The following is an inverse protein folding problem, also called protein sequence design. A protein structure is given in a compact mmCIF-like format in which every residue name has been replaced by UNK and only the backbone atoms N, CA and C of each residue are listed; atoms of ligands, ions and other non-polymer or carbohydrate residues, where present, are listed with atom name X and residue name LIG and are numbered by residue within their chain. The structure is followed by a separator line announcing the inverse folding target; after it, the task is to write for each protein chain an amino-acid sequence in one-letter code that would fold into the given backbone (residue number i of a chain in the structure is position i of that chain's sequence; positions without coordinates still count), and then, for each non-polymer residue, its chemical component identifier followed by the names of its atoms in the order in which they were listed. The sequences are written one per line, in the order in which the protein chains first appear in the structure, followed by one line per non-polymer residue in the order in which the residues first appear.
data_IF_231302310414
#
_entry.id   IF_231302310414
#
_cell.length_a   1.000
_cell.length_b   1.000
_cell.length_c   1.000
_cell.angle_alpha   90.00
_cell.angle_beta   90.00
_cell.angle_gamma   90.00
#
_symmetry.space_group_name_H-M   'P 1'
#
loop_
_entity.id
_entity.type
_entity.pdbx_description
1 polymer ?
#
# COMPACT_ATOMS: atom_id res chain seq x y z
N UNK A 1 33.27 6.89 14.87
CA UNK A 1 32.62 8.23 14.95
C UNK A 1 32.87 8.27 12.99
N UNK A 2 31.47 8.57 12.61
CA UNK A 2 31.83 8.77 11.24
C UNK A 2 31.00 9.42 10.66
N UNK A 3 30.82 11.02 10.65
CA UNK A 3 29.75 11.76 10.17
C UNK A 3 28.98 11.92 9.27
N UNK A 4 28.48 10.95 8.27
CA UNK A 4 27.82 11.04 6.91
C UNK A 4 27.27 12.86 6.70
N UNK A 5 28.21 13.96 6.39
CA UNK A 5 27.75 14.62 6.09
C UNK A 5 27.42 15.01 4.51
N UNK A 6 26.11 15.51 4.62
CA UNK A 6 25.70 15.91 3.17
C UNK A 6 26.42 15.49 1.84
N UNK A 7 26.72 14.54 1.76
CA UNK A 7 27.52 14.04 -0.01
C UNK A 7 26.26 14.64 -0.53
N UNK A 8 26.79 16.42 -1.38
CA UNK A 8 25.82 16.96 -2.22
C UNK A 8 25.90 15.84 -3.40
N UNK A 9 24.66 15.08 -4.16
CA UNK A 9 24.69 14.44 -5.69
C UNK A 9 25.11 15.18 -6.48
N UNK A 10 26.01 14.26 -6.31
CA UNK A 10 26.81 15.00 -7.88
C UNK A 10 26.08 15.00 -9.01
N UNK A 11 26.33 16.64 -9.55
CA UNK A 11 25.68 16.98 -11.39
C UNK A 11 25.02 15.85 -12.06
N UNK A 12 23.83 15.55 -12.66
CA UNK A 12 23.79 14.49 -13.68
C UNK A 12 25.18 14.76 -14.81
N UNK A 13 24.84 15.57 -14.78
CA UNK A 13 25.96 16.47 -16.09
C UNK A 13 27.27 16.02 -15.70
N UNK A 14 27.95 15.63 -14.44
CA UNK A 14 29.54 15.70 -14.20
C UNK A 14 29.10 13.83 -14.30
N UNK A 15 28.00 13.09 -14.15
CA UNK A 15 28.02 11.67 -13.92
C UNK A 15 28.22 10.74 -15.55
N UNK A 16 27.47 11.62 -16.59
CA UNK A 16 26.91 11.13 -17.75
C UNK A 16 26.88 12.42 -18.71
N UNK A 17 28.02 13.34 -19.32
CA UNK A 17 28.12 14.27 -19.61
C UNK A 17 28.06 14.22 -20.98
N UNK A 18 27.96 13.25 -21.55
CA UNK A 18 27.60 12.79 -22.69
C UNK A 18 26.22 12.29 -23.41
N UNK A 19 25.76 12.00 -22.53
CA UNK A 19 23.93 11.79 -22.19
C UNK A 19 22.95 12.80 -21.95
N UNK A 20 23.82 13.57 -21.28
CA UNK A 20 22.74 14.30 -20.38
C UNK A 20 21.95 15.04 -21.08
N UNK A 21 22.43 16.33 -22.02
CA UNK A 21 21.36 17.03 -22.87
C UNK A 21 20.02 15.99 -23.43
N UNK A 22 20.63 14.63 -23.75
CA UNK A 22 19.60 13.60 -24.42
C UNK A 22 18.71 13.08 -23.27
N UNK A 23 19.09 12.96 -21.85
CA UNK A 23 18.62 12.68 -21.27
C UNK A 23 17.42 13.55 -20.73
N UNK A 24 18.37 14.56 -20.53
CA UNK A 24 17.12 16.14 -19.75
C UNK A 24 16.21 16.39 -20.70
N UNK A 25 16.82 16.15 -22.11
CA UNK A 25 15.36 16.28 -23.14
C UNK A 25 14.03 15.40 -23.20
N UNK A 26 14.39 14.00 -23.08
CA UNK A 26 13.70 13.06 -23.15
C UNK A 26 12.90 13.04 -21.47
N UNK A 27 13.34 13.81 -20.33
CA UNK A 27 12.75 13.87 -19.22
C UNK A 27 12.04 15.03 -19.24
N UNK A 28 12.31 15.88 -20.31
CA UNK A 28 11.48 17.20 -19.81
C UNK A 28 10.08 17.04 -20.81
N UNK A 29 9.86 16.10 -21.70
CA UNK A 29 8.55 15.57 -22.28
C UNK A 29 7.92 14.68 -21.31
N UNK A 30 8.63 14.22 -20.32
CA UNK A 30 7.73 13.28 -19.30
C UNK A 30 7.02 13.91 -18.57
N UNK A 31 8.36 15.21 -18.23
CA UNK A 31 7.99 16.35 -17.13
C UNK A 31 6.56 16.88 -17.06
N UNK A 32 6.55 16.99 -18.86
CA UNK A 32 5.44 18.20 -19.41
C UNK A 32 4.45 17.20 -19.07
N UNK A 33 4.38 15.87 -19.44
CA UNK A 33 3.53 14.78 -18.49
C UNK A 33 2.91 14.36 -17.66
N UNK A 34 4.28 14.31 -16.90
CA UNK A 34 4.04 14.54 -14.96
C UNK A 34 3.04 16.08 -14.81
N UNK A 35 3.67 16.72 -15.08
CA UNK A 35 3.00 18.18 -14.79
C UNK A 35 1.76 18.21 -14.95
N UNK A 36 1.07 17.71 -16.07
CA UNK A 36 -0.14 17.70 -16.91
C UNK A 36 -1.34 16.82 -16.04
N UNK A 37 -0.45 15.66 -15.51
CA UNK A 37 -1.24 14.87 -14.35
C UNK A 37 -1.86 15.70 -13.36
N UNK A 38 -0.99 16.42 -12.45
CA UNK A 38 -1.59 17.24 -11.59
C UNK A 38 -3.18 17.84 -11.32
N UNK A 39 -3.47 18.15 -13.02
CA UNK A 39 -4.99 18.59 -13.20
C UNK A 39 -6.13 17.85 -13.15
N UNK A 40 -5.46 16.39 -12.63
CA UNK A 40 -6.94 15.06 -12.83
C UNK A 40 -5.87 14.58 -10.92
N UNK A 41 -6.42 14.51 -9.99
CA UNK A 41 -6.56 14.23 -9.14
C UNK A 41 -5.56 12.75 -9.46
N UNK A 42 -4.93 12.01 -9.93
CA UNK A 42 -4.70 10.39 -9.89
C UNK A 42 -3.43 10.27 -8.96
N UNK A 43 -3.14 10.61 -7.90
CA UNK A 43 -2.63 10.15 -6.95
C UNK A 43 -3.15 8.98 -6.47
N UNK A 44 -2.23 7.74 -5.97
CA UNK A 44 -2.16 6.70 -5.46
C UNK A 44 -2.83 5.56 -7.08
N UNK A 45 -3.02 6.05 -7.75
CA UNK A 45 -3.29 5.15 -8.97
C UNK A 45 -2.30 3.99 -9.59
N UNK A 46 -2.10 3.42 -9.70
CA UNK A 46 -1.37 2.19 -10.48
C UNK A 46 -2.26 2.01 -11.54
N UNK A 47 -1.03 1.67 -12.26
CA UNK A 47 -1.31 1.57 -14.30
C UNK A 47 -0.64 0.37 -14.63
N UNK A 48 -1.12 -0.12 -15.50
CA UNK A 48 -0.83 -0.62 -16.94
C UNK A 48 -1.14 -0.59 -18.05
N UNK A 49 -0.08 0.02 -18.94
CA UNK A 49 -0.20 0.18 -20.38
C UNK A 49 -1.03 1.56 -20.36
N UNK A 50 -0.68 2.35 -19.48
CA UNK A 50 -1.46 3.92 -19.46
C UNK A 50 -2.88 3.71 -19.07
N UNK A 51 -3.43 2.48 -18.80
CA UNK A 51 -4.49 1.99 -18.33
C UNK A 51 -4.46 1.84 -16.63
N UNK A 52 -5.52 2.92 -15.75
CA UNK A 52 -5.71 2.85 -14.47
C UNK A 52 -5.88 1.58 -13.89
N UNK A 53 -5.66 0.99 -13.33
CA UNK A 53 -6.26 -0.84 -13.01
C UNK A 53 -6.62 -0.72 -11.21
N UNK A 54 -5.88 -0.18 -10.64
CA UNK A 54 -6.15 -0.06 -9.05
C UNK A 54 -5.65 1.22 -8.40
N UNK A 55 -6.54 1.47 -7.93
CA UNK A 55 -5.99 2.81 -6.82
C UNK A 55 -5.86 2.65 -5.30
N UNK A 56 -4.56 3.01 -4.64
CA UNK A 56 -4.41 2.48 -3.02
C UNK A 56 -5.54 3.20 -1.97
N UNK A 57 -6.08 3.00 -1.22
CA UNK A 57 -7.30 3.35 -0.39
C UNK A 57 -7.36 4.77 0.29
N UNK A 58 -6.10 5.02 0.25
CA UNK A 58 -6.05 6.18 0.93
C UNK A 58 -5.83 7.29 -0.01
N UNK A 59 -6.43 7.05 -1.34
CA UNK A 59 -6.50 8.06 -2.16
C UNK A 59 -7.73 8.23 -3.06
N UNK A 60 -8.53 7.08 -3.31
CA UNK A 60 -9.82 6.85 -3.75
C UNK A 60 -11.12 7.16 -3.05
N UNK A 61 -11.11 8.09 -2.28
CA UNK A 61 -12.62 9.03 -1.83
C UNK A 61 -12.68 10.14 -2.12
N UNK A 62 -13.79 10.73 -2.46
CA UNK A 62 -14.15 12.15 -2.42
C UNK A 62 -13.93 12.46 -1.31
N UNK A 63 -12.67 13.62 -1.12
CA UNK A 63 -12.51 14.83 0.16
C UNK A 63 -13.29 14.66 1.64
N UNK A 64 -13.79 13.24 2.30
CA UNK A 64 -14.47 13.78 3.53
C UNK A 64 -13.77 13.31 4.47
N UNK A 65 -11.88 13.58 4.35
CA UNK A 65 -11.24 13.30 5.38
C UNK A 65 -10.35 14.99 5.45
N UNK A 66 -10.22 15.15 6.58
CA UNK A 66 -9.39 16.61 7.03
C UNK A 66 -7.54 15.94 6.01
N UNK A 67 -7.52 15.94 5.19
CA UNK A 67 -6.63 14.86 4.23
C UNK A 67 -5.24 15.58 4.47
N UNK A 68 -4.65 16.25 5.26
CA UNK A 68 -3.83 16.88 6.04
C UNK A 68 -2.32 15.79 6.80
N UNK A 69 -3.31 14.84 6.99
CA UNK A 69 -2.28 13.82 8.05
C UNK A 69 -1.72 12.62 6.69
N UNK A 70 -2.39 12.28 6.04
CA UNK A 70 -1.69 11.63 5.23
C UNK A 70 -1.26 11.64 3.88
N UNK A 71 -1.50 12.83 3.69
CA UNK A 71 -1.07 13.62 2.28
C UNK A 71 0.03 14.19 2.73
N UNK A 72 0.26 14.28 3.98
CA UNK A 72 1.55 15.14 4.17
C UNK A 72 2.93 13.67 4.51
N UNK A 73 2.02 12.64 4.47
CA UNK A 73 3.10 10.98 4.64
C UNK A 73 4.33 11.30 3.45
N UNK A 74 3.17 11.59 2.35
CA UNK A 74 4.21 12.16 0.95
C UNK A 74 4.46 13.53 0.60
N UNK A 75 4.04 14.35 1.19
CA UNK A 75 4.89 15.36 1.53
C UNK A 75 5.93 15.31 1.90
N UNK A 76 6.77 16.35 1.68
CA UNK A 76 8.50 17.05 2.11
C UNK A 76 8.33 16.86 3.61
N UNK A 77 7.05 17.43 4.52
CA UNK A 77 6.66 17.77 5.79
C UNK A 77 6.30 16.92 5.97
N UNK A 78 6.43 15.54 5.85
CA UNK A 78 6.29 14.79 6.94
C UNK A 78 7.48 14.31 7.48
N UNK A 79 7.66 14.14 9.26
CA UNK A 79 8.83 13.75 9.69
C UNK A 79 8.47 12.10 9.66
N UNK A 80 9.37 11.11 8.48
CA UNK A 80 9.77 10.18 8.75
C UNK A 80 11.19 9.83 9.27
N UNK A 81 10.38 10.03 10.98
CA UNK A 81 11.40 10.47 12.07
C UNK A 81 11.88 8.54 12.29
N UNK A 82 10.66 7.85 12.46
CA UNK A 82 10.93 6.32 12.69
C UNK A 82 10.79 5.58 11.23
N UNK A 83 11.52 4.64 11.69
CA UNK A 83 12.01 3.96 10.02
C UNK A 83 10.85 2.61 10.58
N UNK A 84 9.89 2.82 11.03
CA UNK A 84 9.43 1.48 11.44
C UNK A 84 8.98 0.31 10.67
N UNK A 85 9.17 0.43 9.22
CA UNK A 85 8.83 -0.35 7.80
C UNK A 85 9.99 -1.01 7.25
N UNK A 86 10.99 -0.07 7.41
CA UNK A 86 12.73 -0.81 7.24
C UNK A 86 12.84 -1.61 8.34
N UNK A 87 12.39 -1.37 9.62
CA UNK A 87 12.62 -2.45 10.91
C UNK A 87 12.28 -3.76 10.54
N UNK A 88 11.15 -3.68 9.75
CA UNK A 88 10.62 -5.22 9.45
C UNK A 88 10.69 -5.69 8.42
N UNK A 89 11.39 -5.07 7.04
CA UNK A 89 11.58 -5.51 5.86
C UNK A 89 12.19 -7.09 5.14
N UNK A 90 12.76 -7.49 6.72
CA UNK A 90 13.09 -8.94 6.03
C UNK A 90 11.52 -10.14 6.30
N UNK A 91 10.66 -9.98 7.06
CA UNK A 91 9.36 -10.00 7.05
C UNK A 91 8.43 -9.44 6.50
N UNK A 92 8.69 -8.22 5.57
CA UNK A 92 7.74 -7.75 5.31
C UNK A 92 6.82 -8.24 3.76
N UNK A 93 7.21 -9.59 3.13
CA UNK A 93 6.81 -10.22 2.50
C UNK A 93 5.77 -10.89 2.90
N UNK A 94 5.69 -11.49 3.91
CA UNK A 94 4.53 -12.54 4.24
C UNK A 94 3.43 -10.97 4.97
N UNK A 95 3.92 -9.96 5.07
CA UNK A 95 2.58 -8.90 5.76
C UNK A 95 2.29 -8.41 4.47
N UNK A 96 2.88 -8.02 3.29
CA UNK A 96 2.22 -7.37 2.22
C UNK A 96 1.58 -8.16 1.68
N UNK A 97 1.83 -10.01 1.45
CA UNK A 97 1.23 -11.08 1.30
C UNK A 97 -0.09 -11.07 1.47
N UNK A 98 -0.02 -10.99 3.17
CA UNK A 98 -1.36 -11.47 3.79
C UNK A 98 -2.23 -9.82 3.28
N UNK A 99 -1.84 -8.82 3.35
CA UNK A 99 -2.69 -7.50 3.70
C UNK A 99 -3.42 -7.67 1.69
N UNK A 100 -2.30 -7.89 0.96
CA UNK A 100 -3.05 -7.82 -0.25
C UNK A 100 -3.35 -9.09 -0.81
N UNK A 101 -4.06 -9.95 -0.17
CA UNK A 101 -4.28 -10.61 0.02
C UNK A 101 -6.15 -10.81 0.49
N UNK A 102 -6.24 -9.97 1.27
CA UNK A 102 -7.96 -9.36 1.81
C UNK A 102 -8.02 -9.54 2.74
N UNK A 103 -6.50 -10.67 3.72
CA UNK A 103 -6.77 -10.95 5.18
C UNK A 103 -6.62 -10.16 5.77
N UNK A 104 -7.44 -9.81 7.07
CA UNK A 104 -7.35 -8.98 8.26
C UNK A 104 -5.83 -9.30 9.11
N UNK A 105 -5.38 -8.31 9.32
CA UNK A 105 -3.79 -8.18 10.09
C UNK A 105 -3.98 -6.96 10.86
N UNK A 106 -3.08 -7.14 11.99
CA UNK A 106 -3.11 -6.56 13.55
C UNK A 106 -1.83 -6.08 14.01
N UNK A 107 -1.85 -4.74 14.31
CA UNK A 107 -0.10 -4.21 14.61
C UNK A 107 -0.77 -4.18 15.98
N UNK A 108 0.41 -5.42 17.09
CA UNK A 108 0.05 -4.77 18.02
C UNK A 108 1.27 -4.68 18.62
N UNK A 109 1.12 -3.66 19.81
CA UNK A 109 1.98 -3.00 20.81
C UNK A 109 1.77 -2.31 22.32
N UNK A 110 2.79 -2.11 23.00
CA UNK A 110 2.53 -1.66 24.23
C UNK A 110 2.71 -0.29 24.60
N UNK A 111 1.38 0.48 25.32
CA UNK A 111 1.87 1.39 25.65
C UNK A 111 2.86 2.45 25.15
N UNK A 112 3.92 1.67 25.46
CA UNK A 112 5.59 2.18 25.62
C UNK A 112 5.96 1.93 23.86
N UNK A 113 5.26 1.33 22.99
CA UNK A 113 5.86 1.05 22.07
C UNK A 113 4.47 1.40 21.11
N UNK A 114 3.53 2.04 21.42
CA UNK A 114 2.44 2.57 20.52
C UNK A 114 2.39 3.37 19.40
N UNK A 115 3.63 4.72 19.88
CA UNK A 115 3.78 5.73 18.54
C UNK A 115 4.53 4.71 17.03
N UNK A 116 5.53 4.22 17.30
CA UNK A 116 6.00 3.08 16.39
C UNK A 116 4.59 2.30 15.79
N UNK A 117 4.15 1.76 16.58
CA UNK A 117 3.15 0.74 16.14
C UNK A 117 1.85 1.58 15.35
N UNK A 118 1.71 2.52 15.34
CA UNK A 118 0.69 3.45 15.01
C UNK A 118 1.23 4.07 13.65
N UNK A 119 2.75 4.38 13.44
CA UNK A 119 3.72 4.69 12.52
C UNK A 119 3.92 3.66 11.74
N UNK A 120 3.95 2.40 12.13
CA UNK A 120 3.80 1.60 10.98
C UNK A 120 2.35 0.72 10.52
N UNK A 121 1.32 0.91 11.24
CA UNK A 121 0.27 0.79 10.64
C UNK A 121 -0.18 1.87 9.92
N UNK A 122 -0.07 3.22 9.89
CA UNK A 122 -0.11 4.36 9.04
C UNK A 122 0.78 4.09 7.61
N UNK A 123 1.68 3.79 7.94
CA UNK A 123 2.36 3.09 6.38
C UNK A 123 2.29 2.32 5.82
N UNK A 124 1.65 1.08 6.51
CA UNK A 124 0.67 0.03 5.63
C UNK A 124 -0.46 0.09 5.59
N UNK A 125 -1.13 1.08 6.05
CA UNK A 125 -2.59 1.64 5.33
C UNK A 125 -2.37 2.55 3.99
N UNK A 126 -1.18 2.98 3.68
CA UNK A 126 -1.02 3.41 2.50
C UNK A 126 -0.99 2.60 1.39
N UNK A 127 -0.53 1.22 1.53
CA UNK A 127 0.20 0.49 0.48
C UNK A 127 -1.63 -0.53 0.53
N UNK A 128 -2.47 -0.76 0.90
CA UNK A 128 -3.52 -1.22 1.08
C UNK A 128 -4.24 -0.33 -0.13
N UNK A 129 -5.23 -1.42 -0.75
CA UNK A 129 -6.16 -1.62 -2.21
C UNK A 129 -7.62 -1.94 -1.16
N UNK A 130 -8.56 -0.98 -1.29
CA UNK A 130 -9.73 -0.92 -1.22
C UNK A 130 -10.61 0.01 -2.04
N UNK A 131 -11.71 -0.24 -1.68
CA UNK A 131 -13.38 0.26 -2.28
C UNK A 131 -13.60 1.61 -1.75
N UNK A 132 -13.07 1.27 0.27
CA UNK A 132 -13.49 1.93 1.04
C UNK A 132 -12.13 3.06 1.54
N UNK A 133 -11.99 4.20 1.77
CA UNK A 133 -10.95 4.40 2.65
C UNK A 133 -11.27 3.92 3.95
N UNK A 134 -9.84 3.54 4.27
CA UNK A 134 -9.66 2.58 5.21
C UNK A 134 -8.95 2.92 6.60
N UNK A 135 -10.39 3.18 7.22
CA UNK A 135 -9.94 4.18 8.61
C UNK A 135 -8.81 3.07 9.68
N UNK A 136 -7.62 3.50 9.31
CA UNK A 136 -6.49 3.25 10.65
C UNK A 136 -7.15 3.51 11.82
N UNK A 137 -7.38 2.43 12.59
CA UNK A 137 -7.73 2.77 13.86
C UNK A 137 -6.71 2.16 15.46
N UNK A 138 -6.79 2.73 15.83
CA UNK A 138 -5.72 2.55 16.73
C UNK A 138 -6.93 1.94 17.93
N UNK A 139 -7.00 0.50 18.42
CA UNK A 139 -7.84 0.15 19.71
C UNK A 139 -6.81 -0.33 20.86
N UNK A 140 -7.95 0.69 22.16
CA UNK A 140 -7.00 0.57 23.39
C UNK A 140 -7.95 -0.81 24.32
N UNK A 141 -9.13 -0.99 23.57
CA UNK A 141 -9.90 -1.89 24.67
C UNK A 141 -9.69 -3.17 24.11
N UNK A 142 -8.89 -4.02 24.80
CA UNK A 142 -8.66 -5.36 24.76
C UNK A 142 -10.10 -6.51 24.35
N UNK A 143 -11.32 -6.18 24.44
CA UNK A 143 -12.27 -7.19 24.63
C UNK A 143 -13.08 -7.03 23.26
N UNK A 144 -12.67 -6.32 22.52
CA UNK A 144 -13.55 -6.37 21.52
C UNK A 144 -12.31 -5.78 19.98
N UNK A 145 -12.45 -6.69 19.38
CA UNK A 145 -11.88 -6.29 17.73
C UNK A 145 -12.50 -5.27 16.77
N UNK A 146 -11.79 -4.05 16.46
CA UNK A 146 -12.71 -3.73 15.24
C UNK A 146 -13.42 -4.18 14.11
N UNK A 147 -14.70 -3.98 13.95
CA UNK A 147 -15.80 -4.48 12.61
C UNK A 147 -15.18 -3.35 11.51
N UNK A 148 -15.46 -4.16 10.32
CA UNK A 148 -15.02 -3.36 8.80
C UNK A 148 -13.95 -2.61 8.64
N UNK A 149 -13.17 -2.92 9.06
CA UNK A 149 -11.62 -3.03 8.65
C UNK A 149 -10.56 -3.82 8.32
N UNK A 150 -10.07 -4.18 7.55
CA UNK A 150 -8.94 -4.93 7.05
C UNK A 150 -7.68 -5.13 7.79
N UNK A 151 -7.02 -4.08 8.37
CA UNK A 151 -5.79 -3.40 9.43
C UNK A 151 -6.43 -2.67 10.44
N UNK A 152 -5.60 -2.63 11.52
CA UNK A 152 -5.79 -1.97 12.69
C UNK A 152 -4.66 -2.07 13.66
N UNK A 153 -4.60 -1.64 14.92
CA UNK A 153 -3.73 -1.28 15.69
C UNK A 153 -4.48 -1.55 17.58
N UNK A 154 -3.42 -2.70 17.88
CA UNK A 154 -4.25 -2.93 19.17
C UNK A 154 -3.21 -2.67 20.27
N UNK A 155 -3.42 -2.03 21.44
CA UNK A 155 -2.85 -1.70 22.63
C UNK A 155 -2.52 -3.31 23.41
N UNK A 156 -1.61 -3.82 23.96
CA UNK A 156 -1.30 -4.94 24.85
C UNK A 156 -0.33 -4.52 25.72
N UNK A 157 -1.04 -5.05 26.82
CA UNK A 157 0.41 -5.77 28.02
C UNK A 157 1.41 -6.45 27.70
N UNK A 158 3.15 -6.49 27.84
CA UNK A 158 3.76 -6.79 27.50
C UNK A 158 3.66 -8.41 28.07
N UNK A 159 3.06 -8.66 28.83
CA UNK A 159 3.02 -9.85 29.65
C UNK A 159 1.45 -10.48 29.78
N UNK A 160 0.65 -11.07 28.55
CA UNK A 160 -0.40 -11.79 28.64
C UNK A 160 -1.00 -11.68 26.62
N UNK A 161 0.39 -11.18 25.79
CA UNK A 161 -0.03 -10.93 24.24
C UNK A 161 -0.62 -11.82 23.88
N UNK A 162 -0.26 -12.97 23.50
CA UNK A 162 -0.51 -14.22 22.63
C UNK A 162 -1.91 -15.16 22.63
N UNK A 163 -2.43 -14.87 23.33
CA UNK A 163 -3.61 -15.72 23.78
C UNK A 163 -4.95 -14.88 22.94
N UNK A 164 -5.31 -13.69 23.69
CA UNK A 164 -6.21 -13.41 22.99
C UNK A 164 -6.27 -12.93 22.04
N UNK A 165 -5.07 -12.66 21.15
CA UNK A 165 -5.67 -11.78 19.95
C UNK A 165 -5.24 -13.16 18.64
N UNK A 166 -4.63 -13.88 19.19
CA UNK A 166 -4.56 -15.80 18.31
C UNK A 166 -6.17 -16.43 17.81
N UNK A 167 -6.77 -16.11 19.34
CA UNK A 167 -8.27 -16.40 19.00
C UNK A 167 -9.20 -15.15 18.07
N UNK A 168 -8.64 -14.72 17.90
CA UNK A 168 -10.18 -13.64 16.62
C UNK A 168 -8.75 -13.91 15.60
N UNK A 169 -7.68 -13.76 15.51
CA UNK A 169 -6.98 -13.34 13.88
C UNK A 169 -5.84 -14.20 14.08
N UNK A 170 -6.16 -14.49 12.47
CA UNK A 170 -5.35 -15.37 11.50
C UNK A 170 -3.68 -14.65 11.52
N UNK A 171 -3.90 -13.25 11.46
CA UNK A 171 -2.42 -12.72 10.68
C UNK A 171 -2.13 -11.38 12.04
N UNK A 172 -1.36 -11.22 12.74
CA UNK A 172 -0.96 -10.12 13.47
C UNK A 172 0.96 -10.35 13.50
N UNK A 173 1.41 -9.23 14.02
CA UNK A 173 2.86 -8.46 14.47
C UNK A 173 2.31 -7.25 15.75
N UNK A 174 3.60 -8.81 16.51
CA UNK A 174 3.36 -8.23 18.05
C UNK A 174 4.87 -7.56 18.28
N UNK A 175 4.61 -6.45 18.26
CA UNK A 175 6.08 -5.20 18.25
C UNK A 175 6.89 -5.76 19.36
N UNK A 176 5.92 -5.86 20.85
CA UNK A 176 6.57 -5.94 21.87
C UNK A 176 7.57 -7.00 21.95
N UNK A 177 7.00 -8.69 21.19
CA UNK A 177 7.53 -9.71 21.43
C UNK A 177 8.52 -9.83 19.89
N UNK A 178 8.52 -8.86 19.06
CA UNK A 178 8.68 -9.09 17.58
C UNK A 178 8.40 -10.24 16.89
N UNK A 179 7.56 -10.62 17.47
CA UNK A 179 6.13 -11.89 16.84
C UNK A 179 5.60 -11.13 15.74
N UNK A 180 6.26 -12.05 14.45
CA UNK A 180 4.70 -12.61 13.01
C UNK A 180 4.51 -13.57 13.20
N UNK A 181 2.91 -12.92 13.14
CA UNK A 181 1.99 -14.75 12.89
C UNK A 181 1.91 -14.35 11.63
N UNK A 182 1.57 -14.73 10.37
CA UNK A 182 1.12 -15.05 9.09
C UNK A 182 1.69 -15.82 8.15
N UNK A 183 0.56 -16.05 6.99
CA UNK A 183 0.81 -16.90 6.34
C UNK A 183 1.99 -16.79 5.80
N UNK A 184 3.32 -18.31 5.69
CA UNK A 184 4.46 -17.73 4.27
C UNK A 184 3.73 -17.77 3.24
N UNK A 185 4.75 -16.54 2.69
CA UNK A 185 4.78 -16.11 1.65
C UNK A 185 5.09 -16.78 0.38
N UNK A 186 4.78 -17.92 -0.48
CA UNK A 186 5.09 -18.29 -1.47
C UNK A 186 4.29 -17.84 -2.54
N UNK A 187 5.48 -16.66 -3.41
CA UNK A 187 4.84 -15.93 -4.57
C UNK A 187 6.38 -15.30 -5.11
N UNK A 188 6.43 -14.30 -6.19
CA UNK A 188 7.01 -13.63 -6.77
C UNK A 188 7.11 -12.48 -6.60
N UNK A 189 6.11 -12.12 -6.84
CA UNK A 189 5.60 -10.62 -6.76
C UNK A 189 6.39 -9.70 -5.30
N UNK A 190 6.57 -10.38 -4.44
CA UNK A 190 7.51 -9.98 -2.98
C UNK A 190 8.36 -10.66 -2.87
N UNK A 191 8.51 -11.43 -3.65
CA UNK A 191 10.08 -12.62 -3.27
C UNK A 191 11.22 -11.62 -2.85
N UNK A 192 11.57 -10.31 -3.60
CA UNK A 192 12.37 -9.28 -3.97
C UNK A 192 12.70 -8.35 -2.53
N UNK A 193 11.33 -8.69 -1.67
CA UNK A 193 11.57 -7.66 -0.33
C UNK A 193 12.19 -8.43 0.83
N UNK A 194 12.05 -9.64 0.98
CA UNK A 194 12.44 -10.82 2.20
C UNK A 194 14.18 -10.55 1.89
N UNK A 195 14.74 -10.55 0.15
CA UNK A 195 16.10 -10.28 0.18
C UNK A 195 16.86 -8.54 0.62
N UNK A 196 16.25 -8.20 0.77
CA UNK A 196 16.58 -6.58 1.20
C UNK A 196 16.90 -6.74 2.73
N UNK A 197 17.70 -6.32 2.85
CA UNK A 197 18.34 -5.56 4.02
C UNK A 197 17.84 -4.32 4.24
N UNK A 198 17.56 -3.72 6.08
CA UNK A 198 16.77 -2.15 6.55
C UNK A 198 18.06 -1.44 6.20
N UNK A 199 19.31 -1.52 6.06
CA UNK A 199 20.36 -0.11 5.33
C UNK A 199 19.61 -0.40 3.85
N UNK A 200 19.27 -1.07 2.89
CA UNK A 200 19.16 -0.64 1.67
C UNK A 200 18.26 0.31 1.10
N UNK A 201 17.61 1.01 2.07
CA UNK A 201 16.64 1.70 2.05
C UNK A 201 17.40 2.89 2.53
N UNK A 202 17.23 4.18 2.38
CA UNK A 202 17.97 5.46 3.62
C UNK A 202 16.44 5.79 3.70
N UNK A 203 14.94 5.33 3.22
CA UNK A 203 14.06 5.76 4.35
C UNK A 203 12.36 4.80 4.07
N UNK A 204 11.70 5.00 4.91
CA UNK A 204 10.41 4.30 4.45
C UNK A 204 9.50 4.33 3.15
N UNK A 205 9.81 6.19 2.60
CA UNK A 205 9.47 6.39 1.78
C UNK A 205 9.77 5.89 0.73
N UNK A 206 11.28 5.42 0.83
CA UNK A 206 12.10 4.84 -0.62
C UNK A 206 11.22 3.45 -0.16
N UNK A 207 11.06 2.52 0.57
CA UNK A 207 10.94 1.07 0.52
C UNK A 207 9.44 1.02 0.26
N UNK A 208 8.12 2.14 0.55
CA UNK A 208 7.10 2.42 -0.22
C UNK A 208 7.37 2.37 -1.73
N UNK A 209 8.05 3.43 -2.21
CA UNK A 209 7.66 3.50 -3.44
C UNK A 209 8.39 2.44 -4.28
N UNK A 210 9.63 1.46 -3.67
CA UNK A 210 9.77 0.19 -4.39
C UNK A 210 8.54 -0.97 -4.46
N UNK A 211 7.79 -0.65 -3.54
CA UNK A 211 6.88 -1.92 -3.23
C UNK A 211 5.25 -1.33 -4.38
N UNK A 212 5.10 -0.05 -4.16
CA UNK A 212 4.18 0.34 -5.20
C UNK A 212 4.63 -0.27 -6.93
N UNK A 213 6.10 0.52 -6.84
CA UNK A 213 6.71 -0.11 -7.99
C UNK A 213 6.32 -1.93 -8.67
N UNK A 214 6.75 -2.35 -7.41
CA UNK A 214 6.79 -4.17 -7.63
C UNK A 214 4.71 -4.13 -7.79
N UNK A 215 4.04 -3.66 -6.82
CA UNK A 215 2.41 -3.76 -7.09
C UNK A 215 2.13 -3.06 -8.49
N UNK A 216 2.66 -2.39 -9.29
CA UNK A 216 2.13 -1.69 -10.51
C UNK A 216 2.90 -3.11 -11.58
N UNK A 217 3.85 -3.21 -11.53
CA UNK A 217 4.04 -4.42 -12.35
C UNK A 217 3.03 -5.61 -12.11
N UNK A 218 2.75 -5.48 -10.90
CA UNK A 218 1.54 -6.95 -10.79
C UNK A 218 0.58 -6.50 -11.31
N UNK A 219 -0.21 -5.20 -11.39
CA UNK A 219 -1.33 -4.51 -12.15
C UNK A 219 -1.29 -5.28 -13.41
N UNK A 220 -0.14 -5.63 -13.90
CA UNK A 220 0.07 -6.15 -15.39
C UNK A 220 -0.89 -7.59 -15.56
N UNK A 221 -0.23 -8.50 -14.50
CA UNK A 221 -1.02 -9.86 -14.40
C UNK A 221 -1.93 -9.53 -13.77
N UNK A 222 -2.47 -8.77 -13.14
CA UNK A 222 -4.19 -8.62 -13.09
C UNK A 222 -5.14 -8.09 -14.07
N UNK A 223 -4.25 -7.05 -14.66
CA UNK A 223 -4.78 -6.82 -16.25
C UNK A 223 -5.17 -7.96 -17.09
N UNK A 224 -4.25 -8.63 -17.24
CA UNK A 224 -4.20 -9.56 -18.04
C UNK A 224 -5.11 -10.73 -17.99
N UNK A 225 -5.51 -10.51 -16.50
CA UNK A 225 -6.45 -11.93 -16.03
C UNK A 225 -7.96 -11.15 -15.68
N UNK A 226 -8.00 -9.97 -16.33
CA UNK A 226 -9.91 -9.44 -16.63
C UNK A 226 -9.83 -10.12 -18.05
N UNK A 227 -9.03 -10.77 -18.96
CA UNK A 227 -9.48 -11.03 -20.64
C UNK A 227 -9.27 -12.34 -20.24
N UNK A 228 -8.54 -13.46 -19.38
CA UNK A 228 -8.53 -14.51 -19.21
C UNK A 228 -8.46 -15.11 -17.90
N UNK A 229 -9.15 -16.26 -18.12
CA UNK A 229 -9.01 -17.37 -16.81
C UNK A 229 -8.00 -16.79 -15.34
N UNK A 230 -8.05 -16.16 -14.48
CA UNK A 230 -6.60 -16.33 -13.45
C UNK A 230 -5.90 -17.41 -12.85
N UNK A 231 -6.59 -18.71 -13.11
CA UNK A 231 -6.16 -20.29 -13.05
C UNK A 231 -5.48 -19.92 -14.15
N UNK A 232 -5.85 -19.53 -15.28
CA UNK A 232 -4.80 -19.99 -16.80
C UNK A 232 -3.54 -18.78 -16.95
N UNK A 233 -3.84 -17.76 -16.65
CA UNK A 233 -2.79 -16.95 -16.20
C UNK A 233 -1.67 -17.42 -14.71
N UNK A 234 -2.29 -17.61 -13.98
CA UNK A 234 -1.40 -18.62 -12.92
C UNK A 234 -0.68 -19.54 -13.54
N UNK A 235 -1.05 -20.55 -14.23
CA UNK A 235 -0.62 -21.43 -14.83
C UNK A 235 0.45 -21.33 -15.65
N UNK A 236 0.24 -20.35 -16.52
CA UNK A 236 1.40 -19.72 -17.49
C UNK A 236 2.32 -19.01 -16.73
N UNK A 237 2.14 -18.13 -16.30
CA UNK A 237 3.53 -17.49 -15.19
C UNK A 237 4.14 -17.95 -14.20
N UNK A 238 3.39 -19.33 -13.71
CA UNK A 238 4.10 -20.06 -12.79
C UNK A 238 4.49 -19.22 -11.92
N UNK A 239 2.26 -18.57 -11.21
CA UNK A 239 2.60 -17.91 -10.02
C UNK A 239 2.28 -19.05 -8.24
N UNK A 240 2.94 -18.52 -7.49
CA UNK A 240 2.76 -18.99 -6.74
C UNK A 240 1.38 -18.62 -5.67
N UNK A 241 0.92 -19.71 -4.53
CA UNK A 241 -0.47 -19.74 -3.83
C UNK A 241 -0.68 -18.30 -3.42
N UNK A 242 0.39 -17.37 -2.86
CA UNK A 242 0.57 -16.14 -2.39
C UNK A 242 0.33 -15.50 -3.66
N UNK A 243 0.96 -15.32 -4.71
CA UNK A 243 0.30 -14.25 -5.21
C UNK A 243 -0.85 -14.56 -6.22
N UNK A 244 -1.43 -15.85 -6.29
CA UNK A 244 -2.50 -16.09 -6.99
C UNK A 244 -4.27 -15.29 -6.09
N UNK A 245 -3.98 -15.67 -4.35
CA UNK A 245 -4.51 -15.39 -3.74
C UNK A 245 -4.70 -13.61 -3.38
N UNK A 246 -3.08 -12.93 -3.66
CA UNK A 246 -3.39 -11.32 -4.68
C UNK A 246 -3.98 -11.08 -5.43
N UNK A 247 -3.80 -12.26 -6.78
CA UNK A 247 -4.73 -11.86 -7.54
C UNK A 247 -6.13 -12.02 -7.75
N UNK A 248 -6.45 -12.60 -6.89
CA UNK A 248 -8.08 -13.10 -6.91
C UNK A 248 -8.62 -11.67 -6.22
N UNK A 249 -7.93 -11.50 -5.06
CA UNK A 249 -8.21 -10.11 -4.19
C UNK A 249 -8.69 -9.11 -5.12
N UNK A 250 -7.74 -8.86 -5.62
CA UNK A 250 -7.28 -7.98 -6.64
C UNK A 250 -8.70 -7.75 -7.94
N UNK A 251 -8.69 -9.10 -8.37
CA UNK A 251 -10.11 -8.67 -9.12
C UNK A 251 -11.11 -8.36 -8.65
N UNK A 252 -11.22 -8.94 -7.49
CA UNK A 252 -12.79 -8.79 -6.93
C UNK A 252 -13.07 -7.68 -6.33
N UNK A 253 -11.92 -6.78 -5.73
CA UNK A 253 -11.83 -5.18 -5.61
C UNK A 253 -11.90 -4.55 -7.16
N UNK A 254 -11.52 -4.90 -8.28
CA UNK A 254 -11.91 -3.98 -9.04
C UNK A 254 -13.33 -4.25 -9.88
N UNK A 255 -14.16 -5.89 -9.60
CA UNK A 255 -15.03 -6.09 -9.89
C UNK A 255 -16.35 -4.79 -8.72
N UNK A 256 -15.63 -5.43 -7.53
CA UNK A 256 -16.89 -4.37 -6.51
C UNK A 256 -16.56 -2.86 -6.97
N UNK A 257 -15.71 -2.16 -7.48
CA UNK A 257 -15.54 -0.75 -8.26
C UNK A 257 -16.22 -0.30 -8.78
N UNK A 258 -16.47 -1.52 -9.79
CA UNK A 258 -17.11 -0.93 -11.08
C UNK A 258 -18.61 -0.93 -10.71
N UNK A 259 -18.80 -1.95 -9.81
CA UNK A 259 -20.31 -1.92 -9.75
C UNK A 259 -20.97 -0.80 -8.81
N UNK A 260 -19.85 -0.66 -7.89
CA UNK A 260 -19.94 0.62 -6.84
C UNK A 260 -20.65 1.89 -7.87
N UNK A 261 -19.52 2.29 -8.83
CA UNK A 261 -20.11 3.09 -9.95
C UNK A 261 -20.92 3.01 -10.76
N UNK A 262 -21.56 2.19 -11.26
CA UNK A 262 -22.26 1.78 -11.90
C UNK A 262 -24.09 1.97 -11.16
N UNK A 263 -24.06 1.68 -9.69
CA UNK A 263 -25.03 1.94 -8.62
C UNK A 263 -25.29 3.40 -8.35
N UNK A 264 -23.98 4.20 -8.17
CA UNK A 264 -23.98 5.37 -8.12
C UNK A 264 -24.41 6.57 -9.59
N UNK A 265 -23.67 6.18 -10.40
CA UNK A 265 -24.40 6.53 -11.65
C UNK A 265 -25.87 6.56 -11.95
N UNK A 266 -26.94 5.42 -12.21
CA UNK A 266 -28.24 4.99 -11.71
C UNK A 266 -28.76 5.97 -10.95
N UNK A 267 -28.06 5.86 -9.28
CA UNK A 267 -29.05 6.75 -8.54
C UNK A 267 -28.83 8.57 -8.94
N UNK A 268 -27.53 8.67 -9.67
CA UNK A 268 -27.76 10.23 -10.43
C UNK A 268 -29.14 10.55 -11.34
N UNK A 269 -28.75 9.85 -12.08
CA UNK A 269 -29.71 9.20 -13.14
C UNK A 269 -31.13 9.54 -12.97
N UNK A 270 -31.51 8.84 -11.75
CA UNK A 270 -33.05 8.89 -11.02
C UNK A 270 -32.89 10.19 -10.63
N UNK A 271 -31.61 10.83 -9.81
CA UNK A 271 -32.47 11.97 -9.62
C UNK A 271 -32.76 12.80 -10.70
N UNK A 272 -31.86 13.04 -11.32
CA UNK A 272 -31.84 14.28 -12.66
C UNK A 272 -33.46 13.71 -12.90
N UNK A 273 -34.31 12.62 -13.40
CA UNK A 273 -35.00 12.36 -13.74
C UNK A 273 -36.24 12.93 -12.85
N UNK A 274 -36.09 13.01 -11.27
CA UNK A 274 -37.05 13.42 -10.81
C UNK A 274 -36.61 15.12 -10.70
N UNK A 275 -35.95 15.95 -10.93
CA UNK A 275 -35.67 17.07 -11.20
C UNK A 275 -36.71 18.03 -12.15
N UNK A 276 -36.73 16.46 -13.46
CA UNK A 276 -37.37 16.98 -15.13
C UNK A 276 -38.57 16.63 -14.59
N UNK A 277 -39.83 16.58 -13.59
CA UNK A 277 -40.43 15.74 -13.48
C UNK A 277 -41.73 16.93 -12.34
N UNK A 278 -40.85 18.40 -12.24
CA UNK A 278 -41.47 19.39 -12.05
C UNK A 278 -41.54 20.12 -12.72
#
# INVERSE_FOLDING_TARGET
MGNLHNTALSPLSSIAPCEYDKFIRHLKKYRETFINFENNDERGTLFCTNRPILRLSTFGSPKLFNDNSLLRILSNEFCDKEKSLTLIVSNLNHILSTVFSGERFVVCASEQRMATGEDLLRKLALLCVELQPTKYIWNSNLESAPKDCQIYGQTLPFEGCNKNIAEFESAFLDLNTQRLKAKEYIGKAFASVSKKRPSMFPSDRCLIAYIVALLTDFCAIVYLSKYKSPQKVANMLLLGNGDIRILVNLLTEIDLLKYGRLKSDLSKCNTQMKIFKL
#
